data_IF_911004806219
#
_entry.id   IF_911004806219
#
_cell.length_a   1.000
_cell.length_b   1.000
_cell.length_c   1.000
_cell.angle_alpha   90.00
_cell.angle_beta   90.00
_cell.angle_gamma   90.00
#
_symmetry.space_group_name_H-M   'P 1'
#
loop_
_entity.id
_entity.type
_entity.pdbx_description
1 polymer ?
#
# COMPACT_ATOMS: atom_id res chain seq x y z
N UNK A 1 -3.96 -10.51 -26.34
CA UNK A 1 -4.40 -11.58 -26.85
C UNK A 1 -2.92 -12.13 -26.69
N UNK A 2 -3.21 -13.14 -25.82
CA UNK A 2 -1.66 -14.06 -25.98
C UNK A 2 -0.97 -14.68 -26.56
N UNK A 3 -0.03 -13.90 -26.87
CA UNK A 3 0.81 -14.32 -27.77
C UNK A 3 1.51 -15.96 -27.62
N UNK A 4 1.76 -16.78 -28.48
CA UNK A 4 2.23 -18.20 -27.76
C UNK A 4 3.69 -18.02 -26.84
N UNK A 5 3.92 -18.16 -25.81
CA UNK A 5 4.92 -17.65 -24.99
C UNK A 5 5.58 -18.70 -25.37
N UNK A 6 7.31 -18.48 -25.75
CA UNK A 6 8.39 -18.92 -25.34
C UNK A 6 8.95 -19.58 -24.35
N UNK A 7 8.70 -20.92 -24.20
CA UNK A 7 9.52 -21.26 -23.01
C UNK A 7 11.06 -21.45 -22.34
N UNK A 8 11.90 -20.91 -23.80
CA UNK A 8 13.48 -20.64 -23.48
C UNK A 8 13.18 -18.95 -22.73
N UNK A 9 12.32 -17.95 -23.19
CA UNK A 9 12.54 -16.82 -23.16
C UNK A 9 11.98 -16.51 -21.90
N UNK A 10 10.87 -17.21 -21.45
CA UNK A 10 10.24 -17.07 -20.34
C UNK A 10 11.33 -17.95 -19.36
N UNK A 11 12.12 -18.57 -19.41
CA UNK A 11 12.98 -19.20 -18.48
C UNK A 11 14.07 -18.46 -18.31
N UNK A 12 14.68 -17.43 -19.59
CA UNK A 12 15.41 -16.83 -19.35
C UNK A 12 14.96 -15.24 -18.21
N UNK A 13 14.33 -14.70 -18.47
CA UNK A 13 13.48 -14.01 -17.46
C UNK A 13 13.29 -14.42 -15.89
N UNK A 14 12.61 -15.29 -16.27
CA UNK A 14 12.29 -15.95 -14.37
C UNK A 14 13.84 -16.11 -14.25
N UNK A 15 14.83 -16.87 -14.40
CA UNK A 15 16.25 -17.16 -13.81
C UNK A 15 16.61 -15.54 -13.52
N UNK A 16 16.61 -14.37 -14.01
CA UNK A 16 16.69 -13.03 -14.11
C UNK A 16 15.68 -12.61 -12.60
N UNK A 17 14.52 -12.95 -12.60
CA UNK A 17 13.43 -12.31 -11.98
C UNK A 17 13.17 -12.80 -10.54
N UNK A 18 13.87 -14.61 -10.54
CA UNK A 18 13.77 -14.94 -9.33
C UNK A 18 12.45 -14.59 -8.49
N UNK A 19 11.14 -15.17 -9.21
CA UNK A 19 9.86 -14.96 -8.57
C UNK A 19 9.89 -16.01 -7.28
N UNK A 20 9.54 -16.01 -6.65
CA UNK A 20 9.32 -16.67 -4.92
C UNK A 20 7.95 -15.76 -4.45
N UNK A 21 7.62 -16.81 -3.44
CA UNK A 21 6.81 -16.14 -2.35
C UNK A 21 7.37 -14.90 -1.74
N UNK A 22 7.13 -13.49 -1.25
CA UNK A 22 7.13 -13.22 -0.82
C UNK A 22 7.03 -12.64 0.48
N UNK A 23 8.06 -12.94 1.50
CA UNK A 23 7.97 -13.02 3.01
C UNK A 23 8.13 -11.67 3.86
N UNK A 24 8.84 -11.04 2.98
CA UNK A 24 10.16 -9.68 3.87
C UNK A 24 9.62 -8.21 2.90
N UNK A 25 9.83 -7.51 3.70
CA UNK A 25 9.81 -5.76 2.80
C UNK A 25 10.83 -5.46 2.05
N UNK A 26 12.07 -6.16 2.26
CA UNK A 26 13.22 -6.15 1.60
C UNK A 26 12.89 -7.29 -0.17
N UNK A 27 12.13 -8.01 0.44
CA UNK A 27 12.19 -8.69 -1.21
C UNK A 27 10.71 -8.07 -2.25
N UNK A 28 9.88 -7.48 -1.31
CA UNK A 28 8.52 -7.00 -2.00
C UNK A 28 9.72 -5.37 -2.77
N UNK A 29 10.04 -4.57 -2.28
CA UNK A 29 10.46 -3.70 -2.66
C UNK A 29 11.74 -3.86 -3.73
N UNK A 30 12.43 -5.08 -3.99
CA UNK A 30 13.03 -5.69 -4.83
C UNK A 30 11.95 -6.28 -5.61
N UNK A 31 10.87 -6.96 -6.03
CA UNK A 31 10.05 -7.32 -6.52
C UNK A 31 9.20 -6.21 -7.28
N UNK A 32 8.82 -5.03 -6.71
CA UNK A 32 8.01 -3.60 -7.45
C UNK A 32 8.34 -3.11 -7.64
N UNK A 33 10.36 -2.78 -8.11
CA UNK A 33 11.44 -2.55 -8.87
C UNK A 33 11.26 -3.29 -10.34
N UNK A 34 10.91 -4.16 -10.25
CA UNK A 34 11.18 -5.31 -11.31
C UNK A 34 9.72 -4.92 -12.10
N UNK A 35 8.95 -4.80 -11.15
CA UNK A 35 7.73 -4.58 -11.92
C UNK A 35 7.23 -2.86 -12.31
N UNK A 36 7.97 -2.20 -12.00
CA UNK A 36 7.99 -0.16 -12.42
C UNK A 36 8.99 -0.78 -13.70
N UNK A 37 9.94 -1.59 -13.49
CA UNK A 37 10.68 -1.12 -14.90
C UNK A 37 10.12 -2.10 -16.25
N UNK A 38 9.50 -3.13 -15.85
CA UNK A 38 8.68 -3.52 -16.77
C UNK A 38 7.15 -2.45 -16.78
N UNK A 39 6.45 -1.86 -16.24
CA UNK A 39 5.94 -0.95 -16.78
C UNK A 39 6.26 0.31 -17.23
N UNK A 40 7.06 0.58 -17.43
CA UNK A 40 7.97 1.40 -17.72
C UNK A 40 8.36 1.54 -19.10
N UNK A 41 8.49 0.14 -20.19
CA UNK A 41 8.37 -0.33 -21.22
C UNK A 41 7.51 -0.10 -21.70
N UNK A 42 5.70 0.68 -21.15
CA UNK A 42 4.25 0.54 -21.83
C UNK A 42 4.04 -0.71 -22.17
N UNK A 43 2.84 -0.42 -22.66
CA UNK A 43 1.94 -2.07 -22.77
C UNK A 43 2.48 -2.66 -24.07
N UNK A 44 2.11 -1.62 -25.26
CA UNK A 44 2.74 -1.98 -26.31
C UNK A 44 4.15 -2.39 -26.58
N UNK A 45 4.94 -2.71 -25.64
CA UNK A 45 6.23 -2.78 -26.02
C UNK A 45 6.40 -4.13 -24.94
N UNK A 46 5.80 -4.51 -24.30
CA UNK A 46 5.78 -5.70 -23.79
C UNK A 46 6.18 -6.92 -25.09
N UNK A 47 7.21 -7.78 -24.57
CA UNK A 47 6.87 -9.31 -24.69
C UNK A 47 5.77 -9.84 -24.66
N UNK A 48 5.11 -11.20 -24.64
CA UNK A 48 3.94 -12.11 -24.38
C UNK A 48 4.61 -12.58 -22.78
N UNK A 49 5.84 -13.10 -23.09
CA UNK A 49 6.88 -13.83 -21.86
C UNK A 49 6.77 -12.22 -20.61
N UNK A 50 7.23 -10.83 -20.95
CA UNK A 50 7.70 -9.86 -19.91
C UNK A 50 5.76 -9.65 -19.06
N UNK A 51 5.00 -9.41 -20.03
CA UNK A 51 3.62 -9.38 -19.58
C UNK A 51 2.87 -10.39 -18.68
N UNK A 52 3.27 -11.54 -18.95
CA UNK A 52 3.26 -13.16 -18.57
C UNK A 52 3.88 -12.93 -16.85
N UNK A 53 4.98 -12.28 -17.04
CA UNK A 53 6.10 -12.33 -15.66
C UNK A 53 5.32 -10.88 -14.96
N UNK A 54 5.16 -9.80 -15.81
CA UNK A 54 4.47 -8.69 -15.31
C UNK A 54 3.58 -8.76 -14.11
N UNK A 55 2.03 -10.12 -14.67
CA UNK A 55 0.95 -10.58 -14.19
C UNK A 55 1.68 -11.04 -12.57
N UNK A 56 2.60 -12.40 -13.22
CA UNK A 56 2.51 -12.83 -12.12
C UNK A 56 3.70 -12.43 -11.19
N UNK A 57 4.42 -11.12 -10.87
CA UNK A 57 4.75 -11.00 -9.73
C UNK A 57 3.53 -9.23 -9.02
N UNK A 58 3.34 -8.95 -9.75
CA UNK A 58 1.94 -7.57 -9.34
C UNK A 58 1.05 -8.82 -8.98
N UNK A 59 0.47 -10.26 -8.38
CA UNK A 59 -0.07 -11.14 -7.96
C UNK A 59 0.89 -11.52 -6.87
N UNK A 60 2.13 -11.45 -6.72
CA UNK A 60 3.31 -11.69 -5.72
C UNK A 60 3.17 -10.35 -4.50
N UNK A 61 3.18 -9.30 -5.45
CA UNK A 61 3.12 -8.17 -4.66
C UNK A 61 1.75 -8.07 -3.81
N UNK A 62 0.75 -8.03 -4.74
CA UNK A 62 -0.57 -8.03 -3.91
C UNK A 62 -0.74 -9.29 -2.74
N UNK A 63 -0.38 -10.24 -3.00
CA UNK A 63 -0.70 -11.52 -1.75
C UNK A 63 0.19 -10.82 -0.71
N UNK A 64 1.63 -10.26 -0.72
CA UNK A 64 2.21 -9.63 0.25
C UNK A 64 1.83 -8.57 0.92
N UNK A 65 1.06 -7.67 -0.04
CA UNK A 65 0.63 -6.28 0.68
C UNK A 65 -0.72 -6.45 1.58
N UNK A 66 -1.60 -7.43 0.79
CA UNK A 66 -2.76 -7.84 1.49
C UNK A 66 -2.46 -8.34 3.15
N UNK A 67 -1.28 -8.86 3.17
CA UNK A 67 -1.12 -9.42 4.32
C UNK A 67 0.14 -8.33 5.54
N UNK A 68 0.80 -7.69 4.89
CA UNK A 68 1.50 -6.53 5.47
C UNK A 68 0.85 -5.48 5.82
N UNK A 69 0.28 -4.78 4.78
CA UNK A 69 -0.52 -3.33 4.66
C UNK A 69 -2.00 -3.78 4.80
N UNK A 70 -2.84 -4.23 5.62
CA UNK A 70 -4.55 -4.95 5.30
C UNK A 70 -5.27 -3.46 5.10
N UNK A 71 -5.96 -3.49 3.97
CA UNK A 71 -6.63 -2.62 3.31
C UNK A 71 -7.10 -1.33 4.38
N UNK A 72 -7.03 0.08 4.12
CA UNK A 72 -7.85 0.70 5.04
C UNK A 72 -9.13 0.89 4.58
N UNK A 73 -9.95 0.29 5.57
CA UNK A 73 -11.86 0.42 5.12
C UNK A 73 -12.83 -0.98 5.06
N UNK A 74 -11.88 -2.17 5.71
CA UNK A 74 -12.19 -3.88 6.00
C UNK A 74 -12.32 -3.81 7.19
N UNK A 75 -11.78 -3.89 7.62
CA UNK A 75 -11.06 -4.24 9.21
C UNK A 75 -10.53 -2.91 10.35
N UNK A 76 -9.70 -1.91 9.63
CA UNK A 76 -9.03 -1.28 10.00
C UNK A 76 -9.60 -0.09 10.84
N UNK A 77 -9.21 0.27 11.95
CA UNK A 77 -9.82 1.30 13.20
C UNK A 77 -9.97 2.00 12.74
N UNK A 78 -10.72 3.38 13.21
CA UNK A 78 -10.22 4.35 12.59
C UNK A 78 -8.77 5.37 13.06
N UNK A 79 -8.32 4.64 14.24
CA UNK A 79 -6.79 5.37 14.15
C UNK A 79 -6.00 4.52 13.52
N UNK A 80 -6.19 3.22 12.73
CA UNK A 80 -5.10 2.74 11.93
C UNK A 80 -5.14 3.62 10.28
N UNK A 81 -6.30 3.72 9.99
CA UNK A 81 -6.70 5.36 9.26
C UNK A 81 -5.66 6.67 9.45
N UNK A 82 -5.84 6.49 10.72
CA UNK A 82 -5.26 8.35 11.30
C UNK A 82 -3.77 7.97 10.65
N UNK A 83 -3.16 6.65 11.70
CA UNK A 83 -2.17 6.52 11.58
C UNK A 83 -1.20 6.17 10.32
N UNK A 84 -1.94 5.94 9.00
CA UNK A 84 -1.59 5.64 8.07
C UNK A 84 -1.25 6.93 7.23
N UNK A 85 -2.59 7.98 7.10
CA UNK A 85 -2.62 9.62 6.75
C UNK A 85 -1.44 10.09 7.27
N UNK A 86 -0.91 10.01 8.48
CA UNK A 86 -0.02 10.76 8.98
C UNK A 86 1.21 10.36 8.55
N UNK A 87 1.49 9.34 7.98
CA UNK A 87 2.75 8.30 7.66
C UNK A 87 3.02 9.23 6.58
N UNK A 88 1.92 8.76 5.49
CA UNK A 88 1.38 9.36 4.14
C UNK A 88 2.04 10.95 3.76
N UNK A 89 1.83 11.83 4.97
CA UNK A 89 1.84 13.15 4.91
C UNK A 89 2.68 13.97 5.38
N UNK A 90 3.67 12.59 6.45
CA UNK A 90 4.99 13.12 6.93
C UNK A 90 4.70 13.97 8.57
N UNK A 91 2.94 13.96 8.57
CA UNK A 91 3.21 14.75 10.19
C UNK A 91 2.87 14.07 11.29
N UNK A 92 3.44 14.77 12.19
CA UNK A 92 3.97 14.41 13.69
C UNK A 92 2.75 14.68 14.58
N UNK A 93 2.24 14.01 15.54
CA UNK A 93 1.02 14.06 15.95
C UNK A 93 0.80 15.22 17.00
N UNK A 94 2.14 16.22 17.26
CA UNK A 94 2.01 17.87 17.20
C UNK A 94 1.14 18.85 16.32
N UNK A 95 1.34 18.15 15.02
CA UNK A 95 0.51 19.17 13.80
C UNK A 95 -0.99 18.37 13.77
N UNK A 96 -1.53 17.86 14.70
CA UNK A 96 -3.03 17.38 15.07
C UNK A 96 -2.96 18.28 16.17
N UNK A 97 -2.50 18.97 16.90
CA UNK A 97 -2.66 19.37 18.36
C UNK A 97 -4.25 20.33 17.90
N UNK A 98 -4.32 21.26 17.22
CA UNK A 98 -5.79 21.86 16.78
C UNK A 98 -6.95 20.91 16.89
N UNK A 99 -6.85 19.70 16.14
CA UNK A 99 -7.94 18.77 16.11
C UNK A 99 -8.31 17.71 17.15
N UNK A 100 -7.41 17.57 17.89
CA UNK A 100 -7.14 16.59 19.37
C UNK A 100 -6.94 17.48 20.59
N UNK A 101 -6.68 18.69 20.81
CA UNK A 101 -6.69 19.75 21.95
C UNK A 101 -5.14 19.22 22.61
N UNK A 102 -5.12 17.78 22.13
CA UNK A 102 -3.17 17.86 23.27
C UNK A 102 -2.57 16.30 22.25
N UNK A 103 -1.30 16.59 22.34
CA UNK A 103 -0.47 15.31 22.13
C UNK A 103 -0.53 14.33 23.17
N UNK A 104 -1.22 13.90 24.21
CA UNK A 104 -1.85 13.22 24.62
C UNK A 104 -2.92 12.27 23.85
N UNK A 105 -4.03 13.15 24.08
CA UNK A 105 -5.06 12.56 23.30
C UNK A 105 -5.07 11.93 22.45
N UNK A 106 -3.94 12.78 21.00
CA UNK A 106 -3.65 11.57 19.65
C UNK A 106 -3.15 10.56 20.13
N UNK A 107 -1.93 10.29 21.21
CA UNK A 107 -1.04 9.05 21.37
C UNK A 107 -2.16 7.66 22.30
N UNK A 108 -3.74 8.29 22.98
CA UNK A 108 -4.42 7.54 23.13
C UNK A 108 -5.36 6.66 22.08
N UNK A 109 -5.54 7.58 21.13
CA UNK A 109 -6.49 7.41 19.97
C UNK A 109 -5.40 6.72 19.23
N UNK A 110 -4.25 6.69 18.53
CA UNK A 110 -3.46 6.17 18.47
C UNK A 110 -3.15 4.61 19.18
N UNK A 111 -2.55 4.62 20.32
CA UNK A 111 -2.48 3.30 21.32
C UNK A 111 -4.46 2.69 21.51
N UNK A 112 -5.57 3.74 20.69
CA UNK A 112 -6.49 2.71 20.86
C UNK A 112 -7.35 2.58 22.04
N UNK A 113 -6.41 3.47 23.12
CA UNK A 113 -7.39 4.04 24.41
C UNK A 113 -8.77 4.77 24.45
N UNK A 114 -8.58 5.52 23.47
CA UNK A 114 -9.72 6.53 22.97
C UNK A 114 -10.06 6.84 21.59
N UNK A 115 -11.57 6.50 21.82
CA UNK A 115 -12.22 6.71 20.28
C UNK A 115 -12.10 8.13 19.58
N UNK A 116 -12.31 8.07 17.76
CA UNK A 116 -12.18 9.46 17.43
C UNK A 116 -13.77 9.82 17.61
N UNK A 117 -13.87 11.09 18.25
CA UNK A 117 -15.49 11.85 17.89
C UNK A 117 -15.76 12.09 17.16
N UNK A 118 -16.83 11.95 16.60
CA UNK A 118 -17.71 12.69 15.25
C UNK A 118 -17.27 14.07 14.50
N UNK A 119 -16.70 14.76 15.90
CA UNK A 119 -16.45 16.07 15.52
C UNK A 119 -14.86 16.38 14.75
N UNK A 120 -14.09 15.12 15.64
CA UNK A 120 -12.48 14.98 15.21
C UNK A 120 -12.66 14.29 13.88
N UNK A 121 -13.76 13.41 13.85
CA UNK A 121 -13.89 12.15 11.80
C UNK A 121 -14.07 14.03 11.36
N UNK A 122 -14.63 14.77 11.07
CA UNK A 122 -15.08 15.52 10.25
C UNK A 122 -13.80 16.71 10.03
N UNK A 123 -13.47 17.08 10.99
CA UNK A 123 -12.02 18.26 11.26
C UNK A 123 -10.88 17.31 10.54
N UNK A 124 -11.03 16.04 10.43
CA UNK A 124 -10.00 15.04 9.65
C UNK A 124 -10.03 14.75 8.53
N UNK A 125 -11.42 13.97 8.46
CA UNK A 125 -11.98 14.35 6.92
C UNK A 125 -11.60 15.88 5.99
N UNK A 126 -11.86 16.93 6.15
CA UNK A 126 -11.68 18.20 5.89
C UNK A 126 -10.01 18.38 5.91
N UNK A 127 -9.39 17.80 6.51
CA UNK A 127 -7.83 17.96 7.06
C UNK A 127 -6.94 17.11 5.56
N UNK A 128 -7.48 16.02 5.76
CA UNK A 128 -6.73 14.92 4.77
C UNK A 128 -7.67 14.75 3.86
N UNK A 129 -8.39 15.42 3.13
CA UNK A 129 -9.85 15.44 1.94
C UNK A 129 -10.58 14.24 1.69
N UNK A 130 -10.64 13.38 3.17
CA UNK A 130 -10.97 12.09 2.80
C UNK A 130 -12.74 11.50 3.16
N UNK A 131 -13.01 10.91 3.31
CA UNK A 131 -14.36 10.40 3.73
C UNK A 131 -14.45 10.42 5.30
N UNK A 132 -15.64 10.99 6.41
CA UNK A 132 -15.54 11.27 7.50
C UNK A 132 -15.80 9.77 7.87
N UNK A 133 -16.44 8.81 7.04
CA UNK A 133 -16.37 7.44 7.02
C UNK A 133 -15.52 6.53 7.87
N UNK A 134 -14.16 6.97 7.61
CA UNK A 134 -13.12 6.16 7.54
C UNK A 134 -12.91 6.60 8.71
N UNK A 135 -13.30 7.48 9.75
CA UNK A 135 -13.22 7.93 11.00
C UNK A 135 -14.11 7.80 12.37
N UNK A 136 -15.09 6.86 11.40
CA UNK A 136 -16.38 6.45 12.49
C UNK A 136 -16.46 5.00 13.00
#
# INVERSE_FOLDING_TARGET
>A
MTGTIDNTKYAEILATALPRKIETEEENERVLKIVENLMSKGEDNLSPEEETLLVLLAELVEDFEKKAYPEVGSSSTPRDVLAFLMEQQGLKQKDLVDIFSSSGTISQVLNGAREISKAQAKALAERFKVSAELFI
#
